data_IF_295004145195
#
_entry.id   IF_295004145195
#
_cell.length_a   1.000
_cell.length_b   1.000
_cell.length_c   1.000
_cell.angle_alpha   90.00
_cell.angle_beta   90.00
_cell.angle_gamma   90.00
#
_symmetry.space_group_name_H-M   'P 1'
#
loop_
_entity.id
_entity.type
_entity.pdbx_description
1 polymer ?
#
# COMPACT_ATOMS: atom_id res chain seq x y z
N UNK A 1 12.09 9.82 5.24
CA UNK A 1 10.41 10.08 4.92
C UNK A 1 9.48 8.92 5.42
N UNK A 2 8.41 9.52 5.63
CA UNK A 2 7.49 7.91 6.24
C UNK A 2 6.33 7.68 5.51
N UNK A 3 6.33 6.37 5.08
CA UNK A 3 4.81 6.38 4.25
C UNK A 3 3.83 5.74 4.28
N UNK A 4 2.42 6.23 4.37
CA UNK A 4 1.68 4.83 4.76
C UNK A 4 1.02 4.83 3.75
N UNK A 5 0.60 3.30 3.28
CA UNK A 5 0.04 2.71 2.68
C UNK A 5 -1.47 3.00 2.31
N UNK A 6 -2.51 3.10 1.36
CA UNK A 6 -3.60 3.43 2.21
C UNK A 6 -4.52 2.95 0.46
N UNK A 7 -5.02 1.51 0.79
CA UNK A 7 -5.94 1.12 -0.37
C UNK A 7 -7.44 0.61 0.24
N UNK A 8 -8.36 0.77 -0.76
CA UNK A 8 -9.50 -0.05 0.08
C UNK A 8 -9.72 -1.26 0.12
N UNK A 9 -8.94 -1.60 -0.75
CA UNK A 9 -8.88 -3.32 -0.18
C UNK A 9 -8.30 -4.06 0.48
N UNK A 10 -6.92 -2.86 0.91
CA UNK A 10 -6.59 -3.12 2.28
C UNK A 10 -7.25 -2.98 3.53
N UNK A 11 -8.08 -1.66 3.44
CA UNK A 11 -9.02 -1.40 4.63
C UNK A 11 -9.70 -2.33 4.29
N UNK A 12 -10.75 -2.57 3.46
CA UNK A 12 -11.57 -4.04 3.73
C UNK A 12 -11.07 -5.12 4.49
N UNK A 13 -10.02 -6.08 3.75
CA UNK A 13 -9.51 -6.69 4.88
C UNK A 13 -8.64 -6.92 6.41
N UNK A 14 -8.88 -5.51 6.55
CA UNK A 14 -8.43 -5.26 7.64
C UNK A 14 -6.87 -4.77 8.26
N UNK A 15 -6.29 -5.25 7.42
CA UNK A 15 -4.84 -5.49 7.42
C UNK A 15 -4.53 -3.61 7.50
N UNK A 16 -3.68 -4.14 8.94
CA UNK A 16 -2.98 -2.81 9.24
C UNK A 16 -1.50 -3.17 8.22
N UNK A 17 -0.63 -2.05 7.72
CA UNK A 17 0.14 -1.75 6.89
C UNK A 17 1.03 -1.04 7.88
N UNK A 18 2.36 -0.88 8.83
CA UNK A 18 3.12 0.14 9.41
C UNK A 18 3.40 0.97 8.74
N UNK A 19 3.82 2.44 9.27
CA UNK A 19 4.92 3.23 8.57
C UNK A 19 6.04 2.41 8.17
N UNK A 20 6.52 2.90 6.92
CA UNK A 20 7.48 2.21 6.09
C UNK A 20 8.68 3.51 5.79
N UNK A 21 9.80 3.14 5.73
CA UNK A 21 11.07 4.00 5.70
C UNK A 21 11.04 3.86 4.46
N UNK A 22 10.72 4.66 2.87
CA UNK A 22 10.84 4.15 1.80
C UNK A 22 12.32 4.72 1.60
N UNK A 23 12.90 4.08 0.50
CA UNK A 23 14.29 4.72 0.26
C UNK A 23 14.32 5.78 -1.10
N UNK A 24 13.08 6.06 -1.75
CA UNK A 24 13.15 7.04 -2.87
C UNK A 24 11.61 7.33 -2.39
N UNK A 25 11.60 8.74 -3.49
CA UNK A 25 10.07 9.26 -2.92
C UNK A 25 9.32 9.24 -4.49
N UNK A 26 8.19 8.22 -3.99
CA UNK A 26 7.60 7.29 -5.07
C UNK A 26 6.54 8.45 -5.67
N UNK A 27 6.42 7.98 -6.90
CA UNK A 27 5.85 8.70 -8.07
C UNK A 27 4.44 8.42 -8.37
N UNK A 28 3.04 9.40 -8.65
CA UNK A 28 2.26 9.00 -8.78
C UNK A 28 2.14 8.03 -10.66
N UNK A 29 2.02 6.97 -10.46
CA UNK A 29 1.79 6.12 -11.92
C UNK A 29 2.92 4.54 -11.81
N UNK A 30 3.73 4.94 -10.68
CA UNK A 30 4.68 4.09 -10.04
C UNK A 30 3.73 2.91 -9.64
N UNK A 31 4.51 1.40 -9.47
CA UNK A 31 3.77 0.36 -9.31
C UNK A 31 4.64 -0.13 -7.94
N UNK A 32 4.12 -0.55 -6.87
CA UNK A 32 4.15 -1.24 -5.99
C UNK A 32 3.55 -2.56 -5.74
N UNK A 33 4.35 -3.25 -5.12
CA UNK A 33 4.31 -4.34 -4.60
C UNK A 33 4.05 -4.13 -3.23
N UNK A 34 2.44 -4.47 -2.70
CA UNK A 34 1.78 -4.35 -1.87
C UNK A 34 2.57 -5.37 -0.71
N UNK A 35 2.64 -6.83 -0.87
CA UNK A 35 2.66 -8.00 -0.07
C UNK A 35 4.09 -7.65 0.54
N UNK A 36 4.90 -6.80 -0.07
CA UNK A 36 6.41 -6.77 0.52
C UNK A 36 6.08 -5.96 1.65
N UNK A 37 5.29 -5.14 2.57
CA UNK A 37 4.83 -4.69 3.58
C UNK A 37 3.99 -5.00 4.28
N UNK A 38 3.61 -7.03 4.55
CA UNK A 38 2.78 -7.41 4.80
C UNK A 38 3.35 -8.50 5.98
N UNK A 39 2.98 -8.96 6.86
CA UNK A 39 3.33 -9.72 7.64
C UNK A 39 3.13 -11.02 7.07
N UNK A 40 3.56 -12.40 7.13
CA UNK A 40 3.14 -14.05 6.79
C UNK A 40 2.00 -14.04 6.95
N UNK A 41 1.53 -13.86 7.98
CA UNK A 41 -0.05 -14.11 8.03
C UNK A 41 -0.96 -13.29 7.09
N UNK A 42 -0.61 -12.33 7.15
CA UNK A 42 -1.32 -10.85 6.11
C UNK A 42 -1.53 -11.17 5.12
N UNK A 43 -0.11 -11.72 4.20
CA UNK A 43 0.23 -12.31 3.14
C UNK A 43 -0.62 -13.39 2.83
N UNK A 44 -0.16 -13.68 3.20
CA UNK A 44 -1.64 -15.72 2.98
C UNK A 44 -3.43 -15.08 2.71
N UNK A 45 -3.71 -13.91 3.39
CA UNK A 45 -5.19 -13.31 3.73
C UNK A 45 -5.28 -12.53 2.07
N UNK A 46 -3.97 -11.92 2.27
CA UNK A 46 -4.43 -11.12 1.44
C UNK A 46 -3.89 -11.72 -0.55
N UNK A 47 -3.41 -13.23 -0.31
CA UNK A 47 -3.40 -13.72 -1.81
C UNK A 47 -4.38 -14.30 -2.00
N UNK A 48 -5.39 -14.60 -0.82
CA UNK A 48 -6.25 -15.62 -1.12
C UNK A 48 -7.38 -14.61 -1.93
N UNK A 49 -7.50 -13.48 -1.38
CA UNK A 49 -8.27 -12.02 -1.72
C UNK A 49 -7.74 -11.97 -3.14
N UNK A 50 -6.63 -11.66 -3.86
CA UNK A 50 -6.00 -10.99 -4.74
C UNK A 50 -6.56 -12.27 -5.85
N UNK A 51 -6.89 -13.53 -5.85
CA UNK A 51 -7.19 -14.48 -6.75
C UNK A 51 -8.42 -14.83 -6.70
N UNK A 52 -9.28 -14.73 -5.28
CA UNK A 52 -10.66 -15.15 -5.96
C UNK A 52 -11.16 -13.59 -5.86
N UNK A 53 -10.45 -12.52 -6.16
CA UNK A 53 -11.48 -11.23 -6.84
C UNK A 53 -10.79 -10.63 -8.75
N UNK A 54 -9.74 -11.66 -8.75
CA UNK A 54 -9.15 -11.45 -10.14
C UNK A 54 -8.33 -9.98 -10.20
N UNK A 55 -7.09 -10.14 -9.12
CA UNK A 55 -6.62 -8.84 -8.68
C UNK A 55 -4.82 -9.19 -8.82
N UNK A 56 -4.28 -7.97 -9.03
CA UNK A 56 -2.91 -8.28 -8.84
C UNK A 56 -2.60 -7.70 -7.60
N UNK A 57 -1.23 -8.58 -7.19
CA UNK A 57 -0.86 -8.38 -5.97
C UNK A 57 -0.45 -6.17 -5.90
N UNK A 58 -0.03 -6.54 -7.46
CA UNK A 58 0.97 -4.92 -7.34
C UNK A 58 -0.66 -4.33 -7.44
N UNK A 59 0.00 -2.80 -6.91
CA UNK A 59 -1.12 -1.32 -6.71
C UNK A 59 -0.20 -0.31 -7.73
N UNK A 60 -1.26 0.53 -7.92
CA UNK A 60 -0.71 1.52 -8.87
C UNK A 60 -0.97 2.91 -7.83
N UNK A 61 0.50 4.04 -7.48
CA UNK A 61 0.17 5.32 -6.66
C UNK A 61 -0.70 6.10 -7.63
N UNK A 62 -2.24 6.44 -7.23
CA UNK A 62 -2.82 7.56 -7.70
C UNK A 62 -2.60 8.48 -7.50
N UNK A 63 -2.40 8.47 -6.18
CA UNK A 63 -2.08 9.78 -5.22
C UNK A 63 -1.10 9.96 -4.58
N UNK A 64 -0.74 10.96 -4.06
CA UNK A 64 0.33 11.34 -2.81
C UNK A 64 -0.91 12.36 -1.83
N UNK A 65 -0.50 12.37 -0.81
CA UNK A 65 -0.97 13.10 0.11
C UNK A 65 0.26 13.04 1.45
N UNK A 66 0.68 14.41 1.93
CA UNK A 66 1.58 14.97 3.10
C UNK A 66 1.46 15.02 3.84
N UNK A 67 1.32 14.79 5.40
CA UNK A 67 1.24 16.16 6.48
C UNK A 67 2.40 15.86 7.47
N UNK A 68 2.56 16.98 8.34
CA UNK A 68 3.57 17.08 9.12
C UNK A 68 2.96 16.14 10.72
N UNK A 69 3.69 15.51 10.85
CA UNK A 69 3.55 15.09 12.77
C UNK A 69 4.27 14.96 13.35
N UNK A 70 4.34 15.74 14.25
CA UNK A 70 5.40 16.02 15.40
C UNK A 70 6.74 16.45 15.11
N UNK A 71 6.86 16.76 13.51
CA UNK A 71 7.99 17.79 13.00
C UNK A 71 8.67 17.05 11.63
N UNK A 72 7.92 15.55 11.99
CA UNK A 72 8.36 14.49 10.48
C UNK A 72 7.04 14.70 9.50
N UNK A 73 7.61 14.62 8.11
CA UNK A 73 6.89 14.84 7.18
C UNK A 73 6.46 12.73 6.85
N UNK A 74 5.32 12.44 6.91
CA UNK A 74 4.75 11.49 6.74
C UNK A 74 3.77 11.67 5.05
N UNK A 75 4.09 10.83 4.17
CA UNK A 75 3.38 10.99 2.96
C UNK A 75 2.64 9.63 3.59
N UNK A 76 1.31 9.43 2.39
CA UNK A 76 0.14 9.28 2.15
C UNK A 76 0.06 8.75 0.61
N UNK A 77 0.33 6.85 0.31
CA UNK A 77 0.26 6.65 -0.64
C UNK A 77 -1.05 6.45 -1.16
N UNK A 78 -1.94 7.02 -2.08
CA UNK A 78 -3.35 6.52 -2.18
C UNK A 78 -3.08 5.33 -3.73
N UNK A 79 -3.17 4.17 -3.11
CA UNK A 79 -3.11 2.64 -4.25
C UNK A 79 -4.18 2.31 -4.48
N UNK A 80 -4.34 1.98 -6.32
CA UNK A 80 -5.36 1.25 -6.34
C UNK A 80 -4.73 -0.38 -7.19
N UNK A 81 -5.70 -1.25 -6.69
CA UNK A 81 -5.27 -2.73 -7.29
C UNK A 81 -5.40 -2.74 -8.83
N UNK A 82 -4.62 -3.46 -9.61
CA UNK A 82 -4.82 -3.55 -11.10
C UNK A 82 -5.25 -5.03 -11.03
N UNK A 83 -6.22 -5.26 -12.11
CA UNK A 83 -7.02 -6.42 -12.49
C UNK A 83 -5.87 -7.65 -12.87
N UNK A 84 -5.89 -8.39 -12.90
CA UNK A 84 -5.11 -9.85 -13.34
C UNK A 84 -5.56 -10.46 -14.58
#
# INVERSE_FOLDING_TARGET
>A
MKIVLLSTEINKLEIAIAEIDFPTDPLVGDFIDIIDFMSEEQKLIYRAYCQNEGKSEFANIKRRSWHVKKGDVVMYLHLEHINA
#
